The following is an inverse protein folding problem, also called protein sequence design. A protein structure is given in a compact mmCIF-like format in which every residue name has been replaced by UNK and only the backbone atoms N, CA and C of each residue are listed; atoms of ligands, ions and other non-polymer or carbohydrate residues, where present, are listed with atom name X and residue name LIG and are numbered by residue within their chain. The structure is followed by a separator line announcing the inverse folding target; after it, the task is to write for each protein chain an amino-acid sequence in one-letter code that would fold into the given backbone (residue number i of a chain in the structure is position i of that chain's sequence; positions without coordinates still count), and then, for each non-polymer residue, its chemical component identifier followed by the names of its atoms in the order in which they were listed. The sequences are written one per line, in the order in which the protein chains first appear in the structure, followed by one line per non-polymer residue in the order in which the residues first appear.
data_IF_972216519133
#
_entry.id   IF_972216519133
#
_cell.length_a   1.000
_cell.length_b   1.000
_cell.length_c   1.000
_cell.angle_alpha   90.00
_cell.angle_beta   90.00
_cell.angle_gamma   90.00
#
_symmetry.space_group_name_H-M   'P 1'
#
loop_
_entity.id
_entity.type
_entity.pdbx_description
1 polymer ?
#
# COMPACT_ATOMS: atom_id res chain seq x y z
N UNK A 1 -17.89 37.99 32.57
CA UNK A 1 -17.92 37.11 32.65
C UNK A 1 -17.31 36.53 31.43
N UNK A 2 -16.21 35.89 31.31
CA UNK A 2 -15.56 35.25 30.49
C UNK A 2 -15.42 33.93 30.03
N UNK A 3 -16.45 33.49 29.16
CA UNK A 3 -16.04 31.86 28.73
C UNK A 3 -15.06 31.07 27.77
N UNK A 4 -13.91 30.65 28.16
CA UNK A 4 -12.91 30.09 27.19
C UNK A 4 -13.78 29.54 25.82
N UNK A 5 -12.62 29.71 25.12
CA UNK A 5 -13.02 28.98 23.94
C UNK A 5 -12.88 27.59 23.99
N UNK A 6 -13.56 26.96 23.41
CA UNK A 6 -13.06 25.13 23.52
C UNK A 6 -13.73 25.30 21.44
N UNK A 7 -11.95 25.40 21.45
CA UNK A 7 -11.78 25.14 20.51
C UNK A 7 -11.29 23.59 20.30
N UNK A 8 -12.77 23.14 20.14
CA UNK A 8 -12.97 21.32 19.95
C UNK A 8 -12.25 21.81 18.48
N UNK A 9 -11.09 20.97 17.80
CA UNK A 9 -10.59 20.49 16.44
C UNK A 9 -11.55 19.25 16.34
N UNK A 10 -12.11 19.12 15.07
CA UNK A 10 -12.99 17.84 14.71
C UNK A 10 -11.46 17.35 14.88
N UNK A 11 -12.34 15.77 14.86
CA UNK A 11 -10.98 14.48 14.98
C UNK A 11 -11.29 14.67 13.12
N UNK A 12 -10.03 14.76 12.77
CA UNK A 12 -9.73 15.22 11.11
C UNK A 12 -9.13 13.37 11.20
N UNK A 13 -10.55 12.63 11.15
CA UNK A 13 -10.92 11.03 10.22
C UNK A 13 -10.96 11.52 9.03
N UNK A 14 -9.81 11.97 8.27
CA UNK A 14 -9.59 11.29 6.77
C UNK A 14 -10.42 9.78 6.92
N UNK A 15 -11.01 9.52 5.95
CA UNK A 15 -11.94 7.68 5.97
C UNK A 15 -10.89 7.35 5.81
N UNK A 16 -10.27 6.24 6.57
CA UNK A 16 -9.24 5.10 6.60
C UNK A 16 -9.83 4.77 4.96
N UNK A 17 -8.67 4.64 4.32
CA UNK A 17 -8.76 3.92 2.84
C UNK A 17 -9.16 2.58 3.30
N UNK A 18 -10.06 1.67 2.44
CA UNK A 18 -10.70 0.21 2.58
C UNK A 18 -9.37 -0.42 2.39
N UNK A 19 -9.07 -1.19 3.01
CA UNK A 19 -7.31 -1.88 3.01
C UNK A 19 -7.05 -2.94 2.16
N UNK A 20 -8.67 -3.51 1.23
CA UNK A 20 -8.45 -4.04 0.15
C UNK A 20 -8.45 -3.53 -1.03
N UNK A 21 -8.77 -1.86 -1.11
CA UNK A 21 -8.88 -0.72 -1.91
C UNK A 21 -7.03 -0.65 -2.20
N UNK A 22 -6.54 -0.54 -1.21
CA UNK A 22 -5.27 -0.22 -0.89
C UNK A 22 -4.42 -1.16 -1.69
N UNK A 23 -4.70 -2.85 -0.88
CA UNK A 23 -3.99 -3.59 -1.65
C UNK A 23 -4.36 -4.15 -3.20
N UNK A 24 -5.27 -3.32 -3.73
CA UNK A 24 -5.58 -3.74 -4.76
C UNK A 24 -4.61 -2.41 -5.69
N UNK A 25 -4.48 -1.06 -5.57
CA UNK A 25 -3.75 -0.30 -6.04
C UNK A 25 -2.38 -0.93 -6.10
N UNK A 26 -1.67 -1.09 -4.77
CA UNK A 26 -0.53 -1.54 -4.50
C UNK A 26 -0.18 -2.67 -5.69
N UNK A 27 -1.36 -3.96 -6.05
CA UNK A 27 -0.89 -4.68 -6.97
C UNK A 27 -1.21 -4.06 -8.44
N UNK A 28 -1.41 -2.91 -8.56
CA UNK A 28 -1.58 -2.41 -10.22
C UNK A 28 -0.18 -1.75 -10.26
N UNK A 29 0.23 -0.82 -9.00
CA UNK A 29 1.63 -0.37 -9.58
C UNK A 29 2.76 -1.48 -9.15
N UNK A 30 2.67 -2.85 -8.68
CA UNK A 30 3.41 -3.69 -8.48
C UNK A 30 4.35 -4.56 -9.89
N UNK A 31 2.78 -4.44 -10.77
CA UNK A 31 2.24 -5.08 -11.75
C UNK A 31 3.58 -4.64 -12.97
N UNK A 32 3.45 -3.04 -13.11
CA UNK A 32 3.90 -2.00 -14.03
C UNK A 32 5.22 -2.32 -13.58
N UNK A 33 5.94 -2.75 -12.46
CA UNK A 33 7.64 -3.24 -12.06
C UNK A 33 7.91 -4.43 -12.46
N UNK A 34 6.91 -5.68 -13.08
CA UNK A 34 7.12 -7.03 -13.94
C UNK A 34 7.15 -7.72 -13.23
N UNK A 35 6.05 -7.51 -11.52
CA UNK A 35 5.80 -8.69 -10.88
C UNK A 35 3.97 -8.99 -11.18
N UNK A 36 4.09 -10.28 -10.90
CA UNK A 36 2.78 -10.73 -10.90
C UNK A 36 1.95 -10.09 -9.24
N UNK A 37 1.15 -9.79 -9.20
CA UNK A 37 0.63 -9.21 -7.85
C UNK A 37 -1.03 -9.22 -7.71
N UNK A 38 -1.32 -9.46 -6.60
CA UNK A 38 -3.07 -9.58 -6.69
C UNK A 38 -3.02 -9.16 -4.88
N UNK A 39 -4.06 -8.39 -5.02
CA UNK A 39 -4.70 -7.48 -3.43
C UNK A 39 -6.02 -8.56 -3.38
N UNK A 40 -5.97 -8.95 -2.00
CA UNK A 40 -6.94 -10.10 -1.31
C UNK A 40 -7.03 -10.04 0.28
N UNK A 41 -8.79 -10.27 0.35
CA UNK A 41 -8.49 -10.66 1.80
C UNK A 41 -8.98 -11.74 1.95
N UNK A 42 -8.19 -12.48 3.25
CA UNK A 42 -8.10 -13.57 3.74
C UNK A 42 -8.02 -13.51 5.34
N UNK A 43 -8.75 -14.13 5.74
CA UNK A 43 -9.06 -14.53 7.14
C UNK A 43 -9.50 -13.05 8.00
N UNK A 44 -9.83 -12.26 7.42
CA UNK A 44 -10.29 -10.74 7.95
C UNK A 44 -8.78 -9.68 7.50
N UNK A 45 -7.88 -9.92 7.34
CA UNK A 45 -6.92 -9.46 6.93
C UNK A 45 -6.25 -9.23 5.32
N UNK A 46 -6.52 -8.16 4.93
CA UNK A 46 -6.27 -7.77 3.49
C UNK A 46 -4.41 -7.56 3.19
N UNK A 47 -4.43 -7.68 2.04
CA UNK A 47 -2.88 -7.90 2.17
C UNK A 47 -2.84 -8.53 0.18
N UNK A 48 -1.45 -8.02 0.58
CA UNK A 48 -0.82 -8.54 -0.96
C UNK A 48 -0.07 -9.68 -1.45
N UNK A 49 -0.46 -10.25 -2.54
CA UNK A 49 0.35 -11.00 -2.65
C UNK A 49 0.71 -11.31 -3.79
N UNK A 50 1.99 -11.49 -3.95
CA UNK A 50 3.06 -10.94 -5.49
C UNK A 50 3.75 -11.72 -5.43
N UNK A 51 4.62 -12.26 -7.17
CA UNK A 51 5.22 -13.03 -7.42
C UNK A 51 6.51 -12.13 -8.54
N UNK A 52 7.63 -12.49 -8.15
CA UNK A 52 8.59 -12.44 -8.88
C UNK A 52 8.96 -13.02 -10.16
N UNK A 53 9.55 -12.59 -10.97
CA UNK A 53 9.75 -13.35 -12.11
C UNK A 53 10.49 -14.88 -12.26
N UNK A 54 11.61 -15.24 -11.31
CA UNK A 54 11.95 -15.87 -10.91
C UNK A 54 11.29 -16.97 -9.78
N UNK A 55 9.85 -16.98 -9.60
CA UNK A 55 8.79 -17.95 -9.55
C UNK A 55 8.79 -17.61 -8.08
N UNK A 56 9.00 -16.57 -7.29
CA UNK A 56 9.09 -16.69 -5.19
C UNK A 56 8.10 -16.04 -5.33
N UNK A 57 7.07 -16.46 -4.06
CA UNK A 57 5.88 -15.88 -3.18
C UNK A 57 6.41 -14.98 -2.54
N UNK A 58 5.72 -13.90 -2.36
CA UNK A 58 5.90 -12.84 -1.51
C UNK A 58 4.19 -12.76 -1.07
N UNK A 59 4.17 -12.14 0.15
CA UNK A 59 3.08 -11.63 0.72
C UNK A 59 3.43 -10.83 1.60
N UNK A 60 2.11 -9.45 1.37
CA UNK A 60 2.28 -8.42 2.43
C UNK A 60 1.05 -7.98 2.79
N UNK A 61 1.04 -7.74 4.43
CA UNK A 61 0.03 -7.25 4.98
C UNK A 61 -0.68 -5.90 4.69
N UNK A 62 -1.59 -5.44 4.44
CA UNK A 62 -1.85 -3.94 4.83
C UNK A 62 -3.22 -3.91 5.91
N UNK A 63 -3.02 -2.37 6.30
CA UNK A 63 -3.85 -1.91 7.17
C UNK A 63 -5.10 -0.92 6.67
N UNK A 64 -4.83 -0.39 5.50
CA UNK A 64 -5.60 0.24 4.81
C UNK A 64 -5.11 2.13 5.30
N UNK A 65 -4.14 2.28 6.02
CA UNK A 65 -3.75 3.64 6.60
C UNK A 65 -2.64 3.83 6.40
N UNK A 66 -1.95 2.96 4.94
CA UNK A 66 -0.57 3.47 4.40
C UNK A 66 -0.77 4.44 3.56
N UNK A 67 0.43 4.74 2.70
CA UNK A 67 0.38 5.24 1.40
C UNK A 67 0.90 4.16 0.58
N UNK A 68 0.45 4.33 -0.98
CA UNK A 68 0.36 3.30 -1.95
C UNK A 68 1.78 2.94 -2.03
N UNK A 69 2.64 4.52 -2.23
CA UNK A 69 3.71 4.47 -2.61
C UNK A 69 4.43 4.12 -1.63
N UNK A 70 4.44 3.98 -0.06
CA UNK A 70 5.44 3.30 1.42
C UNK A 70 4.92 1.82 0.38
N UNK A 71 4.03 1.24 0.72
CA UNK A 71 3.35 -0.01 0.62
C UNK A 71 4.54 -0.94 -0.27
N UNK A 72 4.22 -0.07 -1.53
CA UNK A 72 5.00 -0.70 -3.00
C UNK A 72 6.39 -0.95 -2.75
N UNK A 73 7.14 0.36 -2.47
CA UNK A 73 8.28 0.01 -1.38
C UNK A 73 8.89 -1.12 -1.12
N UNK A 74 8.12 -0.95 0.18
CA UNK A 74 8.17 -2.50 1.33
C UNK A 74 8.16 -3.78 0.42
N UNK A 75 6.98 -4.03 0.00
CA UNK A 75 7.00 -5.14 -1.49
C UNK A 75 7.89 -5.20 -2.20
N UNK A 76 8.55 -4.21 -3.20
CA UNK A 76 9.47 -4.13 -3.52
C UNK A 76 11.24 -4.66 -3.28
N UNK A 77 11.12 -4.10 -1.61
CA UNK A 77 12.36 -4.29 -1.14
C UNK A 77 12.28 -5.92 -0.61
N UNK A 78 11.10 -6.33 -0.18
CA UNK A 78 10.73 -7.49 0.49
C UNK A 78 11.32 -8.79 -1.14
N UNK A 79 11.18 -8.58 -2.65
CA UNK A 79 11.14 -9.18 -3.41
C UNK A 79 12.82 -8.64 -4.06
N UNK A 80 13.60 -7.74 -3.07
CA UNK A 80 14.93 -7.89 -3.93
C UNK A 80 14.69 -7.37 -4.89
N UNK A 81 13.91 -6.08 -5.51
CA UNK A 81 13.36 -6.03 -6.90
C UNK A 81 14.71 -4.55 -6.48
N UNK A 82 15.77 -4.61 -7.44
CA UNK A 82 16.58 -3.69 -7.75
C UNK A 82 15.76 -1.65 -8.46
N UNK A 83 15.11 -1.47 -7.96
CA UNK A 83 14.59 -0.14 -8.71
C UNK A 83 15.57 1.14 -8.97
N UNK A 84 16.65 0.32 -10.26
CA UNK A 84 17.08 1.32 -11.35
C UNK A 84 16.36 2.71 -11.48
N UNK A 85 16.72 4.23 -10.51
CA UNK A 85 15.86 5.24 -10.93
C UNK A 85 16.69 5.65 -12.21
N UNK A 86 16.00 5.31 -13.43
CA UNK A 86 16.43 6.23 -14.72
C UNK A 86 15.50 5.18 -15.88
N UNK A 87 14.69 4.68 -15.69
CA UNK A 87 13.90 4.54 -16.78
C UNK A 87 12.36 5.64 -16.50
N UNK A 88 12.14 6.85 -16.74
CA UNK A 88 11.38 6.97 -17.48
C UNK A 88 11.14 6.81 -18.27
N UNK A 89 9.96 5.90 -19.05
CA UNK A 89 9.64 5.64 -20.04
C UNK A 89 8.82 7.41 -20.47
N UNK A 90 9.49 8.04 -21.23
CA UNK A 90 8.59 9.70 -21.96
C UNK A 90 8.92 10.98 -21.21
#
# INVERSE_FOLDING_TARGET
MSAPRASASPPSSAPSRDALELAADVAEVLEAYGLVACGRRKDGVARVDFWTREGRAHRFPVSGDEDVGSVVAACLELAEVVVTPGRMLS
#
